data_IF_225883700453
#
_entry.id   IF_225883700453
#
_cell.length_a   1.000
_cell.length_b   1.000
_cell.length_c   1.000
_cell.angle_alpha   90.00
_cell.angle_beta   90.00
_cell.angle_gamma   90.00
#
_symmetry.space_group_name_H-M   'P 1'
#
loop_
_entity.id
_entity.type
_entity.pdbx_description
1 polymer ?
#
# COMPACT_ATOMS: atom_id res chain seq x y z
N UNK A 1 -1.45 -1.73 10.72
CA UNK A 1 -0.37 -1.35 10.10
C UNK A 1 0.79 -2.08 9.81
N UNK A 2 1.23 -2.25 8.71
CA UNK A 2 2.24 -3.11 8.35
C UNK A 2 3.45 -1.91 7.53
N UNK A 3 4.73 -2.67 7.88
CA UNK A 3 5.90 -2.09 7.61
C UNK A 3 6.39 -3.13 6.54
N UNK A 4 6.14 -2.63 5.15
CA UNK A 4 6.69 -3.19 4.15
C UNK A 4 8.27 -3.04 3.49
N UNK A 5 9.18 -4.30 3.90
CA UNK A 5 10.28 -3.59 3.77
C UNK A 5 10.93 -4.23 1.85
N UNK A 6 9.85 -5.44 1.49
CA UNK A 6 10.36 -5.78 0.76
C UNK A 6 9.48 -6.77 -0.19
N UNK A 7 9.54 -6.71 -1.62
CA UNK A 7 8.71 -7.16 -2.12
C UNK A 7 8.78 -8.59 -3.11
N UNK A 8 7.82 -9.71 -2.82
CA UNK A 8 8.24 -11.01 -3.41
C UNK A 8 6.88 -11.24 -4.57
N UNK A 9 7.83 -12.11 -5.69
CA UNK A 9 6.19 -11.96 -6.81
C UNK A 9 5.95 -13.34 -6.12
N UNK A 10 4.49 -13.16 -6.60
CA UNK A 10 3.40 -14.81 -6.07
C UNK A 10 2.95 -14.64 -6.98
N UNK A 11 2.85 -16.08 -7.98
CA UNK A 11 1.72 -16.39 -8.81
C UNK A 11 0.78 -16.31 -8.06
N UNK A 12 -0.51 -16.10 -8.64
CA UNK A 12 -1.97 -16.09 -8.24
C UNK A 12 -2.99 -16.68 -9.63
N UNK A 13 -3.35 -18.21 -9.39
CA UNK A 13 -3.53 -19.00 -10.65
C UNK A 13 -5.42 -18.02 -10.31
N UNK A 14 -6.38 -17.70 -9.53
CA UNK A 14 -7.32 -17.11 -9.35
C UNK A 14 -7.28 -15.80 -8.16
N UNK A 15 -7.64 -15.09 -8.93
CA UNK A 15 -8.10 -13.63 -8.15
C UNK A 15 -9.53 -13.54 -7.53
N UNK A 16 -10.27 -13.33 -6.11
CA UNK A 16 -11.13 -13.25 -6.08
C UNK A 16 -11.65 -11.82 -6.40
N UNK A 17 -12.91 -11.52 -6.67
CA UNK A 17 -13.13 -10.54 -5.92
C UNK A 17 -12.99 -9.61 -4.37
N UNK A 18 -13.27 -8.26 -5.05
CA UNK A 18 -12.39 -7.16 -3.88
C UNK A 18 -13.22 -5.83 -4.37
N UNK A 19 -13.81 -5.56 -2.82
CA UNK A 19 -14.37 -4.18 -2.70
C UNK A 19 -13.80 -3.09 -3.03
N UNK A 20 -14.25 -2.52 -4.15
CA UNK A 20 -14.10 -0.86 -4.32
C UNK A 20 -13.87 0.22 -3.46
N UNK A 21 -12.63 0.42 -2.43
CA UNK A 21 -12.57 1.29 -1.41
C UNK A 21 -12.02 2.91 -1.85
N UNK A 22 -11.87 3.84 -0.96
CA UNK A 22 -10.65 4.58 -0.96
C UNK A 22 -9.55 4.38 -0.63
N UNK A 23 -8.48 5.38 -1.24
CA UNK A 23 -7.27 5.13 -0.85
C UNK A 23 -6.18 6.28 -0.75
N UNK A 24 -6.02 6.72 0.18
CA UNK A 24 -4.96 7.54 0.15
C UNK A 24 -3.02 7.33 0.55
N UNK A 25 -2.49 7.98 -0.08
CA UNK A 25 -1.28 8.25 0.23
C UNK A 25 -0.24 9.08 1.02
N UNK A 26 0.55 9.17 1.44
CA UNK A 26 1.51 9.60 2.20
C UNK A 26 2.66 9.83 1.69
N UNK A 27 3.80 11.14 1.79
CA UNK A 27 5.08 10.58 1.73
C UNK A 27 5.61 11.04 3.31
N UNK A 28 6.39 10.07 3.96
CA UNK A 28 6.97 10.53 5.64
C UNK A 28 8.20 10.18 5.98
N UNK A 29 8.59 11.00 6.86
CA UNK A 29 10.13 10.05 7.13
C UNK A 29 9.84 9.24 8.61
N UNK A 30 10.20 8.43 8.35
CA UNK A 30 10.61 7.58 9.54
C UNK A 30 11.31 8.04 10.53
N UNK A 31 11.62 7.26 12.01
CA UNK A 31 12.59 7.38 12.89
C UNK A 31 13.76 7.59 12.13
N UNK A 32 14.45 7.24 11.15
CA UNK A 32 15.73 7.15 10.37
C UNK A 32 15.91 8.56 9.49
N UNK A 33 15.10 8.92 9.59
CA UNK A 33 14.78 10.01 8.56
C UNK A 33 14.52 10.13 7.15
N UNK A 34 13.97 8.72 6.63
CA UNK A 34 13.81 7.94 5.54
C UNK A 34 12.71 7.72 5.36
N UNK A 35 12.69 8.38 3.90
CA UNK A 35 11.12 8.56 3.42
C UNK A 35 11.04 7.44 2.89
N UNK A 36 9.41 7.22 3.34
CA UNK A 36 8.56 6.35 3.18
C UNK A 36 7.21 6.80 2.63
N UNK A 37 6.69 5.92 1.73
CA UNK A 37 5.38 5.96 1.64
C UNK A 37 4.46 5.14 1.88
N UNK A 38 3.44 5.70 2.32
CA UNK A 38 1.86 5.17 3.19
C UNK A 38 0.94 5.11 2.68
N UNK A 39 0.65 3.81 2.46
CA UNK A 39 -0.88 3.86 1.92
C UNK A 39 -1.93 3.63 2.91
N UNK A 40 -3.30 4.43 3.02
CA UNK A 40 -4.21 4.12 3.93
C UNK A 40 -5.52 3.80 3.06
N UNK A 41 -5.97 2.83 3.15
CA UNK A 41 -7.35 2.30 2.77
C UNK A 41 -8.42 2.82 3.60
N UNK A 42 -9.43 2.70 3.51
CA UNK A 42 -10.69 3.63 3.91
C UNK A 42 -11.63 2.53 3.78
N UNK A 43 -12.28 1.98 4.75
CA UNK A 43 -13.93 1.11 4.61
C UNK A 43 -14.95 1.34 3.86
N UNK A 44 -15.92 0.68 3.28
CA UNK A 44 -16.83 0.98 2.51
C UNK A 44 -17.66 1.51 3.12
N UNK A 45 -18.46 2.18 2.51
CA UNK A 45 -19.67 3.47 3.19
C UNK A 45 -20.39 2.47 3.92
N UNK A 46 -20.97 2.94 4.80
CA UNK A 46 -21.78 2.23 6.13
C UNK A 46 -20.86 1.77 7.27
N UNK A 47 -19.31 2.30 7.64
CA UNK A 47 -19.00 2.30 8.49
C UNK A 47 -19.06 3.01 9.92
N UNK A 48 -19.39 2.88 11.21
CA UNK A 48 -19.42 3.73 12.06
C UNK A 48 -19.05 4.92 12.15
N UNK A 49 -17.17 5.23 11.74
CA UNK A 49 -16.33 5.82 12.10
C UNK A 49 -16.50 6.36 10.25
N UNK A 50 -17.16 7.50 9.92
CA UNK A 50 -16.19 7.88 8.20
C UNK A 50 -15.09 8.23 8.43
N UNK A 51 -14.55 7.71 7.37
CA UNK A 51 -13.13 8.40 7.29
C UNK A 51 -11.75 7.63 8.39
N UNK A 52 -12.46 6.41 8.87
CA UNK A 52 -11.36 5.48 9.65
C UNK A 52 -10.89 5.17 8.49
N UNK A 53 -9.51 4.68 8.88
CA UNK A 53 -8.86 3.54 8.35
C UNK A 53 -8.99 2.48 8.34
N UNK A 54 -8.86 1.56 7.25
CA UNK A 54 -8.85 0.37 7.12
C UNK A 54 -7.70 -0.82 7.46
N UNK A 55 -6.71 -0.22 6.90
CA UNK A 55 -5.56 -1.09 6.62
C UNK A 55 -4.58 0.57 6.13
N UNK A 56 -3.70 -0.08 6.52
CA UNK A 56 -2.10 1.17 6.55
C UNK A 56 -1.27 0.21 6.33
N UNK A 57 -0.31 0.86 5.11
CA UNK A 57 1.03 0.19 4.77
C UNK A 57 1.91 1.18 4.36
N UNK A 58 3.01 0.88 5.15
CA UNK A 58 4.23 1.77 4.84
C UNK A 58 5.26 1.28 4.04
N UNK A 59 5.55 1.57 3.35
CA UNK A 59 6.98 0.96 2.18
C UNK A 59 8.07 1.86 2.62
N UNK A 60 9.54 0.92 2.37
CA UNK A 60 10.85 1.23 3.07
C UNK A 60 11.35 1.73 1.31
N UNK A 61 12.34 3.02 1.36
CA UNK A 61 12.64 3.11 -0.16
C UNK A 61 13.22 2.14 -0.56
N UNK A 62 13.37 0.59 0.23
CA UNK A 62 13.76 -0.43 -0.55
C UNK A 62 12.50 -1.24 -1.63
N UNK A 63 11.60 -1.34 -0.86
CA UNK A 63 10.27 -1.41 -1.06
C UNK A 63 9.85 -0.57 -2.29
N UNK A 64 9.88 0.51 -2.41
CA UNK A 64 9.49 1.49 -3.27
C UNK A 64 10.27 1.48 -4.16
N UNK A 65 11.41 1.51 -4.19
CA UNK A 65 12.37 0.86 -5.51
C UNK A 65 12.16 -0.72 -6.33
N UNK A 66 11.81 -1.88 -5.55
CA UNK A 66 11.63 -2.90 -6.07
C UNK A 66 10.01 -2.49 -6.75
N UNK A 67 8.86 -1.43 -6.37
CA UNK A 67 7.44 -1.06 -6.71
C UNK A 67 7.91 -0.57 -7.87
N UNK A 68 9.02 0.30 -8.03
CA UNK A 68 8.74 0.97 -9.10
C UNK A 68 9.30 0.37 -10.52
N UNK A 69 10.00 -0.49 -10.11
CA UNK A 69 10.80 -1.11 -11.02
C UNK A 69 9.45 -2.22 -11.52
N UNK A 70 8.65 -3.08 -10.51
CA UNK A 70 7.75 -4.31 -11.71
C UNK A 70 6.59 -3.32 -11.51
N UNK A 71 6.57 -1.95 -11.17
CA UNK A 71 5.69 -1.43 -12.29
C UNK A 71 5.38 -0.75 -13.53
N UNK A 72 7.12 -0.70 -14.15
CA UNK A 72 7.68 -0.29 -15.01
C UNK A 72 7.68 -1.24 -15.89
N UNK A 73 8.02 -2.74 -15.50
CA UNK A 73 7.91 -3.78 -16.42
C UNK A 73 6.54 -4.43 -16.55
N UNK A 74 5.52 -4.46 -15.78
CA UNK A 74 4.47 -4.86 -16.45
C UNK A 74 3.18 -4.04 -16.59
N UNK A 75 3.02 -2.92 -16.31
CA UNK A 75 2.20 -1.74 -16.14
C UNK A 75 2.72 -0.10 -17.36
N UNK A 76 2.75 -1.06 -18.23
CA UNK A 76 3.33 0.38 -19.36
C UNK A 76 2.16 0.95 -20.48
#
# INVERSE_FOLDING_TARGET
>A
MALVRSLRHLSMEKAGPHLAVECTYSIIRDLDGRLCLQIDTYGSTGRKVPGGKSQSMRFTPEAIAQLRSLLETHFR
#
